data_IF_780308589015
#
_entry.id   IF_780308589015
#
_cell.length_a   1.000
_cell.length_b   1.000
_cell.length_c   1.000
_cell.angle_alpha   90.00
_cell.angle_beta   90.00
_cell.angle_gamma   90.00
#
_symmetry.space_group_name_H-M   'P 1'
#
loop_
_entity.id
_entity.type
_entity.pdbx_description
1 polymer ?
#
# COMPACT_ATOMS: atom_id res chain seq x y z
N UNK A 1 3.22 -20.86 -4.08
CA UNK A 1 3.02 -20.39 -2.59
C UNK A 1 2.45 -19.21 -2.64
N UNK A 2 1.72 -18.92 -1.16
CA UNK A 2 1.58 -17.94 -1.12
C UNK A 2 2.48 -17.02 0.44
N UNK A 3 2.60 -15.24 -0.11
CA UNK A 3 3.20 -14.71 0.89
C UNK A 3 2.23 -13.76 1.57
N UNK A 4 2.92 -12.92 2.49
CA UNK A 4 1.64 -12.12 3.21
C UNK A 4 2.50 -10.70 2.70
N UNK A 5 1.56 -9.83 2.11
CA UNK A 5 1.94 -8.59 1.72
C UNK A 5 1.64 -7.56 2.16
N UNK A 6 1.82 -6.64 2.46
CA UNK A 6 1.54 -5.08 2.77
C UNK A 6 1.17 -4.14 1.64
N UNK A 7 0.57 -3.88 1.29
CA UNK A 7 0.07 -3.04 0.07
C UNK A 7 0.71 -1.21 0.94
N UNK A 8 1.51 -0.42 0.23
CA UNK A 8 2.02 0.43 0.37
C UNK A 8 1.19 1.88 0.57
N UNK A 9 0.49 2.17 -0.27
CA UNK A 9 -0.52 2.96 -0.48
C UNK A 9 -1.81 3.31 0.57
N UNK A 10 -2.74 1.44 0.96
CA UNK A 10 -3.96 1.46 1.35
C UNK A 10 -3.57 0.75 3.45
N UNK A 11 -2.48 0.53 3.45
CA UNK A 11 -1.88 -0.45 4.49
C UNK A 11 -2.24 -1.96 5.04
N UNK A 12 -2.98 -2.10 3.57
CA UNK A 12 -3.59 -3.38 3.72
C UNK A 12 -2.61 -4.65 3.67
N UNK A 13 -3.42 -5.65 4.64
CA UNK A 13 -2.83 -6.98 4.49
C UNK A 13 -3.21 -8.19 3.68
N UNK A 14 -2.66 -8.76 2.94
CA UNK A 14 -3.04 -9.91 2.06
C UNK A 14 -1.96 -10.70 1.64
N UNK A 15 -2.26 -11.94 1.11
CA UNK A 15 -1.63 -12.78 0.66
C UNK A 15 -1.57 -13.29 -0.71
N UNK A 16 -0.11 -12.93 -1.75
CA UNK A 16 -0.10 -12.51 -3.33
C UNK A 16 0.51 -14.33 -3.36
N UNK A 17 0.35 -14.35 -4.86
CA UNK A 17 1.59 -15.89 -5.13
C UNK A 17 2.75 -14.93 -5.04
N UNK A 18 4.05 -16.03 -4.72
CA UNK A 18 5.36 -15.71 -4.66
C UNK A 18 5.89 -14.97 -5.53
N UNK A 19 5.74 -15.38 -6.98
CA UNK A 19 5.75 -14.99 -7.99
C UNK A 19 5.02 -13.82 -8.95
N UNK A 20 4.44 -12.91 -8.05
CA UNK A 20 3.78 -11.77 -8.10
C UNK A 20 4.78 -10.57 -8.89
N UNK A 21 4.90 -9.91 -10.12
CA UNK A 21 5.87 -9.26 -9.82
C UNK A 21 5.74 -8.03 -9.29
N UNK A 22 4.60 -7.50 -8.88
CA UNK A 22 4.29 -6.23 -8.00
C UNK A 22 4.97 -6.28 -6.15
N UNK A 23 5.78 -7.58 -6.09
CA UNK A 23 6.40 -7.33 -4.83
C UNK A 23 8.08 -6.87 -4.73
N UNK A 24 7.79 -5.72 -3.59
CA UNK A 24 9.24 -5.05 -4.05
C UNK A 24 8.84 -3.95 -4.46
N UNK A 25 7.99 -3.92 -5.34
CA UNK A 25 7.55 -2.97 -5.94
C UNK A 25 5.83 -1.86 -4.58
N UNK A 26 4.76 -2.15 -5.40
CA UNK A 26 3.79 -1.44 -3.87
C UNK A 26 3.82 -1.96 -2.66
N UNK A 27 3.98 -3.49 -3.26
CA UNK A 27 3.65 -4.07 -2.00
C UNK A 27 4.93 -4.60 -1.37
N UNK A 28 5.53 -4.26 0.10
CA UNK A 28 5.66 -4.84 1.22
C UNK A 28 5.78 -6.13 1.50
N UNK A 29 7.27 -6.90 0.68
CA UNK A 29 7.13 -8.52 1.99
C UNK A 29 6.77 -8.17 3.51
N UNK A 30 6.16 -8.54 3.82
CA UNK A 30 6.15 -8.77 5.74
C UNK A 30 6.85 -9.89 6.07
N UNK A 31 7.30 -9.12 7.18
CA UNK A 31 8.23 -10.40 8.26
C UNK A 31 8.01 -11.78 7.93
N UNK A 32 9.04 -12.63 7.18
CA UNK A 32 8.53 -14.20 6.58
C UNK A 32 8.74 -14.85 8.18
N UNK A 33 9.00 -14.43 9.28
CA UNK A 33 9.28 -15.18 10.59
C UNK A 33 7.92 -15.37 10.97
N UNK A 34 7.37 -13.88 11.33
CA UNK A 34 5.74 -13.91 11.91
C UNK A 34 4.84 -14.55 10.36
N UNK A 35 5.06 -14.28 9.33
CA UNK A 35 4.11 -14.82 7.94
C UNK A 35 4.78 -15.55 7.42
N UNK A 36 5.06 -16.65 7.25
CA UNK A 36 5.82 -18.02 6.64
C UNK A 36 5.04 -17.91 5.56
N UNK A 37 5.51 -18.32 3.84
CA UNK A 37 5.07 -18.75 2.87
C UNK A 37 3.80 -19.97 3.49
N UNK A 38 2.46 -19.63 2.76
CA UNK A 38 1.57 -20.63 3.20
C UNK A 38 0.96 -21.13 1.74
N UNK A 39 0.75 -22.41 1.63
CA UNK A 39 0.09 -23.05 0.16
C UNK A 39 -1.55 -22.56 0.07
N UNK A 40 -1.86 -22.26 1.45
CA UNK A 40 -3.19 -21.33 1.03
C UNK A 40 -3.37 -19.52 1.42
N UNK A 41 -4.19 -18.97 0.75
CA UNK A 41 -4.40 -18.22 1.26
C UNK A 41 -5.22 -17.57 2.08
N UNK A 42 -4.21 -16.77 2.98
CA UNK A 42 -5.23 -16.11 4.12
C UNK A 42 -5.91 -14.88 4.38
N UNK A 43 -6.88 -15.00 4.81
CA UNK A 43 -7.90 -13.36 5.09
C UNK A 43 -7.21 -12.67 5.25
N UNK A 44 -7.72 -11.58 3.99
CA UNK A 44 -6.92 -10.00 3.69
C UNK A 44 -7.34 -9.12 5.35
N UNK A 45 -6.48 -8.56 5.88
CA UNK A 45 -6.18 -8.35 7.40
C UNK A 45 -6.42 -6.36 6.68
N UNK A 46 -7.85 -5.45 7.21
CA UNK A 46 -7.89 -3.98 7.12
C UNK A 46 -7.60 -3.39 8.21
N UNK A 47 -6.65 -2.14 7.77
CA UNK A 47 -6.03 -1.27 8.55
C UNK A 47 -7.54 -0.63 9.18
N UNK A 48 -7.78 -0.75 10.31
CA UNK A 48 -8.89 0.19 10.82
C UNK A 48 -8.11 1.43 11.42
N UNK A 49 -8.11 2.35 10.73
CA UNK A 49 -8.03 3.57 11.15
C UNK A 49 -8.04 3.93 12.46
N UNK A 50 -7.74 4.10 13.64
CA UNK A 50 -7.81 4.59 14.85
C UNK A 50 -8.45 5.76 14.79
N UNK A 51 -9.82 5.60 15.49
CA UNK A 51 -10.75 6.80 15.55
C UNK A 51 -9.98 8.35 15.82
N UNK A 52 -9.71 9.16 15.54
CA UNK A 52 -9.23 10.23 15.93
C UNK A 52 -8.00 10.85 14.56
N UNK A 53 -7.28 9.46 14.07
CA UNK A 53 -6.49 9.82 12.74
C UNK A 53 -7.13 10.25 11.62
N UNK A 54 -6.40 11.71 11.87
CA UNK A 54 -6.98 12.74 10.87
C UNK A 54 -6.42 12.19 9.28
N UNK A 55 -7.10 12.51 8.77
CA UNK A 55 -6.59 12.10 6.97
C UNK A 55 -5.94 13.03 6.25
N UNK A 56 -4.76 13.05 6.34
CA UNK A 56 -3.69 14.07 5.77
C UNK A 56 -3.79 13.65 4.71
N UNK A 57 -4.92 13.74 3.82
CA UNK A 57 -4.44 13.89 2.03
C UNK A 57 -3.68 14.73 2.09
N UNK A 58 -2.57 14.51 1.71
CA UNK A 58 -1.38 15.52 1.36
C UNK A 58 -1.82 15.62 -0.68
N UNK A 59 -2.84 16.50 -0.59
CA UNK A 59 -2.70 16.90 -1.80
C UNK A 59 -1.63 17.56 -2.45
N UNK A 60 -0.82 16.61 -3.16
CA UNK A 60 -0.14 17.22 -4.16
C UNK A 60 -0.41 18.04 -4.73
N UNK A 61 -0.65 19.44 -4.48
CA UNK A 61 -0.90 20.73 -5.52
C UNK A 61 -0.12 20.37 -6.88
N UNK A 62 -0.95 19.94 -8.01
CA UNK A 62 -0.73 20.03 -9.19
C UNK A 62 -0.38 21.44 -9.43
N UNK A 63 1.02 22.16 -9.75
CA UNK A 63 1.61 22.85 -10.43
C UNK A 63 0.89 23.03 -11.51
N UNK A 64 -0.15 24.51 -11.89
CA UNK A 64 -0.41 24.64 -13.04
C UNK A 64 -0.33 26.35 -12.69
N UNK A 65 1.30 26.68 -13.00
CA UNK A 65 1.55 28.15 -13.18
C UNK A 65 0.71 28.85 -14.03
N UNK A 66 -0.16 29.71 -13.76
CA UNK A 66 -0.72 30.95 -14.62
C UNK A 66 0.15 31.98 -14.61
N UNK A 67 0.77 32.57 -15.68
CA UNK A 67 1.66 33.52 -16.01
C UNK A 67 0.54 34.41 -17.12
N UNK A 68 0.28 35.28 -15.99
CA UNK A 68 -0.73 36.19 -16.91
C UNK A 68 0.50 37.32 -17.14
N UNK A 69 0.57 37.84 -18.43
CA UNK A 69 1.72 38.50 -19.13
C UNK A 69 0.71 38.89 -20.55
N UNK A 70 0.03 40.69 -19.86
CA UNK A 70 -0.82 41.35 -21.03
C UNK A 70 -1.25 42.56 -20.14
N UNK A 71 -0.34 43.76 -20.93
CA UNK A 71 -0.10 44.68 -21.98
C UNK A 71 0.41 46.45 -21.62
#
# INVERSE_FOLDING_TARGET
MFVRVRDKDTGHQFDVAETDPRIGGPFELLNRKTYPPSPVIRPAKHRLRPAGAASTHTTESAEAGMTDKEA
#
